data_IF_437469620899
#
_entry.id   IF_437469620899
#
_cell.length_a   1.000
_cell.length_b   1.000
_cell.length_c   1.000
_cell.angle_alpha   90.00
_cell.angle_beta   90.00
_cell.angle_gamma   90.00
#
_symmetry.space_group_name_H-M   'P 1'
#
loop_
_entity.id
_entity.type
_entity.pdbx_description
1 polymer ?
#
# COMPACT_ATOMS: atom_id res chain seq x y z
N UNK A 1 11.83 -18.03 -8.63
CA UNK A 1 12.79 -17.70 -7.69
C UNK A 1 12.06 -15.96 -7.04
N UNK A 2 11.78 -15.75 -6.58
CA UNK A 2 11.39 -14.27 -5.70
C UNK A 2 12.18 -13.49 -5.70
N UNK A 3 12.10 -12.59 -6.49
CA UNK A 3 12.98 -11.57 -7.16
C UNK A 3 12.83 -10.58 -5.90
N UNK A 4 13.98 -10.13 -6.07
CA UNK A 4 14.85 -8.88 -5.12
C UNK A 4 13.03 -7.94 -5.10
N UNK A 5 12.31 -8.04 -5.98
CA UNK A 5 11.44 -6.45 -6.16
C UNK A 5 10.48 -6.96 -5.03
N UNK A 6 10.06 -8.32 -4.90
CA UNK A 6 8.84 -8.24 -3.73
C UNK A 6 9.79 -7.88 -2.23
N UNK A 7 10.70 -8.19 -2.09
CA UNK A 7 11.00 -7.80 -1.01
C UNK A 7 11.22 -6.56 -0.73
N UNK A 8 11.62 -5.79 -1.66
CA UNK A 8 12.26 -4.15 -2.02
C UNK A 8 10.92 -3.11 -1.58
N UNK A 9 9.50 -4.01 -1.98
CA UNK A 9 8.16 -3.37 -1.84
C UNK A 9 7.96 -3.32 -0.35
N UNK A 10 8.27 -4.80 0.10
CA UNK A 10 7.36 -4.65 1.55
C UNK A 10 8.41 -3.97 2.79
N UNK A 11 9.35 -4.11 1.93
CA UNK A 11 10.68 -3.02 2.77
C UNK A 11 10.47 -1.72 2.71
N UNK A 12 10.17 -0.74 1.50
CA UNK A 12 9.76 0.28 1.09
C UNK A 12 8.34 0.70 1.68
N UNK A 13 7.43 -0.21 1.91
CA UNK A 13 5.91 0.20 2.63
C UNK A 13 6.35 -0.21 4.00
N UNK A 14 7.08 -1.05 4.59
CA UNK A 14 7.41 -0.72 6.21
C UNK A 14 8.15 0.40 6.36
N UNK A 15 8.94 1.55 5.41
CA UNK A 15 9.88 2.02 5.81
C UNK A 15 9.05 3.70 5.81
N UNK A 16 8.01 3.72 5.01
CA UNK A 16 6.96 4.88 4.48
C UNK A 16 6.69 4.61 6.53
N UNK A 17 5.54 3.59 6.68
CA UNK A 17 4.53 3.47 8.08
C UNK A 17 5.74 3.45 9.08
N UNK A 18 7.14 3.57 9.12
CA UNK A 18 8.02 4.20 10.01
C UNK A 18 8.01 5.78 9.99
N UNK A 19 8.46 6.20 8.76
CA UNK A 19 8.40 8.01 8.91
C UNK A 19 7.23 8.00 9.36
N UNK A 20 5.80 7.92 9.27
CA UNK A 20 5.05 8.91 9.16
C UNK A 20 3.87 8.72 11.18
N UNK A 21 5.29 8.56 12.19
CA UNK A 21 4.39 9.20 13.05
C UNK A 21 3.64 9.55 13.62
N UNK A 22 2.44 10.12 12.79
CA UNK A 22 1.54 11.03 13.20
C UNK A 22 -0.05 9.97 13.00
N UNK A 23 -1.34 10.20 14.01
CA UNK A 23 -2.22 9.39 14.55
C UNK A 23 -2.79 9.15 12.86
N UNK A 24 -2.87 10.88 12.13
CA UNK A 24 -3.39 11.18 11.31
C UNK A 24 -2.95 10.24 9.35
N UNK A 25 -1.83 10.22 9.88
CA UNK A 25 -1.00 9.57 8.50
C UNK A 25 -1.57 7.61 8.53
N UNK A 26 -1.82 7.64 9.66
CA UNK A 26 -2.14 5.86 9.84
C UNK A 26 -3.17 5.90 8.88
N UNK A 27 -4.47 6.25 9.25
CA UNK A 27 -5.58 6.21 8.58
C UNK A 27 -5.62 6.18 6.90
N UNK A 28 -4.77 7.65 6.56
CA UNK A 28 -4.45 7.73 4.85
C UNK A 28 -3.81 6.61 4.35
N UNK A 29 -2.68 6.33 5.29
CA UNK A 29 -1.95 5.04 4.77
C UNK A 29 -2.47 4.00 4.60
N UNK A 30 -3.49 3.27 5.68
CA UNK A 30 -4.19 2.23 5.85
C UNK A 30 -5.50 2.08 4.64
N UNK A 31 -5.83 3.53 4.20
CA UNK A 31 -6.62 3.36 2.96
C UNK A 31 -6.13 3.32 1.62
N UNK A 32 -4.86 4.28 1.48
CA UNK A 32 -4.05 3.67 0.70
C UNK A 32 -3.53 2.44 0.26
N UNK A 33 -3.00 1.60 1.66
CA UNK A 33 -2.65 -0.15 1.14
C UNK A 33 -3.92 -0.86 0.87
N UNK A 34 -5.05 -0.65 0.89
CA UNK A 34 -6.49 -1.15 1.38
C UNK A 34 -6.77 -1.26 -0.18
N UNK A 35 -6.83 0.28 -1.38
CA UNK A 35 -6.96 0.70 -2.50
C UNK A 35 -6.07 0.28 -3.23
N UNK A 36 -4.68 -0.15 -3.04
CA UNK A 36 -3.70 -0.02 -3.52
C UNK A 36 -4.07 -2.15 -3.92
N UNK A 37 -4.41 -2.39 -2.86
CA UNK A 37 -4.62 -3.73 -2.85
C UNK A 37 -5.26 -4.44 -3.35
N UNK A 38 -7.09 -4.18 -3.04
CA UNK A 38 -8.42 -4.43 -3.59
C UNK A 38 -8.72 -3.33 -4.65
N UNK A 39 -8.75 -2.11 -4.98
CA UNK A 39 -9.08 -1.35 -6.03
C UNK A 39 -7.90 -1.35 -7.12
N UNK A 40 -8.45 -0.47 -7.88
CA UNK A 40 -7.96 -0.21 -9.24
C UNK A 40 -6.72 1.07 -9.37
N UNK A 41 -5.73 1.62 -9.95
CA UNK A 41 -5.25 2.57 -9.69
C UNK A 41 -6.02 3.94 -10.19
N UNK A 42 -7.37 3.97 -10.87
CA UNK A 42 -8.06 4.99 -10.89
C UNK A 42 -8.67 5.04 -9.64
N UNK A 43 -9.12 4.21 -8.59
CA UNK A 43 -9.05 4.48 -7.12
C UNK A 43 -8.78 5.20 -6.60
N UNK A 44 -6.99 4.54 -6.41
CA UNK A 44 -6.47 5.27 -6.34
C UNK A 44 -5.83 7.28 -6.49
N UNK A 45 -5.71 7.20 -7.29
CA UNK A 45 -5.75 8.65 -7.78
C UNK A 45 -7.56 9.29 -7.62
N UNK A 46 -8.87 8.75 -7.33
CA UNK A 46 -9.92 9.71 -7.26
C UNK A 46 -10.17 9.48 -5.88
N UNK A 47 -9.42 8.56 -5.16
CA UNK A 47 -9.85 8.32 -3.47
C UNK A 47 -8.06 8.75 -2.60
N UNK A 48 -7.56 8.26 -2.21
CA UNK A 48 -6.43 8.64 -1.21
C UNK A 48 -5.89 9.60 -1.73
N UNK A 49 -5.03 9.70 -2.93
CA UNK A 49 -4.54 10.16 -3.10
C UNK A 49 -4.91 11.46 -4.27
N UNK A 50 -6.50 11.51 -3.97
CA UNK A 50 -6.96 12.89 -4.85
C UNK A 50 -6.76 14.17 -4.47
N UNK A 51 -6.33 14.77 -3.36
CA UNK A 51 -5.65 15.64 -2.49
C UNK A 51 -4.02 16.20 -3.07
N UNK A 52 -3.54 15.37 -3.84
CA UNK A 52 -2.11 14.84 -4.46
C UNK A 52 -1.69 15.64 -5.79
N UNK A 53 -0.82 16.27 -5.85
CA UNK A 53 -0.38 17.07 -6.85
C UNK A 53 0.67 16.05 -7.51
N UNK A 54 -0.06 15.14 -8.22
CA UNK A 54 1.51 13.67 -9.07
C UNK A 54 1.86 14.15 -10.09
N UNK A 55 2.83 14.14 -10.46
CA UNK A 55 3.72 14.53 -11.17
C UNK A 55 3.81 13.19 -12.42
N UNK A 56 3.84 13.12 -13.81
CA UNK A 56 3.79 11.99 -14.43
C UNK A 56 4.99 10.96 -14.37
N UNK A 57 5.86 11.11 -13.56
CA UNK A 57 6.87 9.68 -13.02
C UNK A 57 6.41 9.21 -12.17
N UNK A 58 5.78 10.08 -11.00
CA UNK A 58 5.25 9.25 -10.15
C UNK A 58 3.90 8.68 -10.37
N UNK A 59 3.39 8.93 -11.61
CA UNK A 59 2.25 7.96 -12.02
C UNK A 59 2.41 6.95 -12.79
N UNK A 60 3.42 6.61 -13.49
CA UNK A 60 4.21 5.99 -14.11
C UNK A 60 4.76 4.71 -13.36
N UNK A 61 5.59 5.29 -12.40
CA UNK A 61 5.43 4.47 -10.83
C UNK A 61 4.87 3.70 -10.00
N UNK A 62 3.87 4.65 -9.82
CA UNK A 62 2.43 3.87 -9.76
C UNK A 62 1.66 2.69 -10.13
N UNK A 63 1.81 2.96 -11.43
CA UNK A 63 1.38 1.78 -13.11
C UNK A 63 2.30 0.93 -12.63
N UNK A 64 3.58 1.05 -12.41
CA UNK A 64 4.06 -0.20 -12.02
C UNK A 64 3.89 -0.93 -10.91
N UNK A 65 3.60 -0.28 -9.97
CA UNK A 65 3.85 -1.19 -8.95
C UNK A 65 2.23 -1.91 -8.55
N UNK A 66 1.55 -0.97 -9.56
CA UNK A 66 -0.02 -1.81 -9.42
C UNK A 66 -0.63 -3.15 -9.75
N UNK A 67 0.53 -2.93 -11.43
CA UNK A 67 0.68 -4.13 -12.28
C UNK A 67 1.41 -5.44 -11.43
N UNK A 68 2.36 -5.25 -10.69
CA UNK A 68 3.46 -6.15 -10.22
C UNK A 68 2.57 -6.89 -8.76
N UNK A 69 1.42 -5.84 -7.81
CA UNK A 69 0.35 -6.37 -7.21
C UNK A 69 -0.62 -6.74 -7.99
N UNK A 70 -1.01 -6.81 -8.94
CA UNK A 70 -2.01 -7.65 -9.80
C UNK A 70 -1.58 -8.89 -10.27
N UNK A 71 -0.21 -8.82 -10.57
CA UNK A 71 0.14 -10.04 -11.33
C UNK A 71 0.54 -10.93 -9.83
N UNK A 72 0.26 -10.96 -8.81
CA UNK A 72 0.79 -11.83 -7.66
C UNK A 72 -0.53 -12.91 -8.01
N UNK A 73 0.16 -14.15 -7.30
CA UNK A 73 -0.76 -15.00 -7.38
C UNK A 73 -2.22 -14.59 -6.48
N UNK A 74 -3.32 -15.66 -6.37
CA UNK A 74 -4.50 -14.93 -5.77
C UNK A 74 -4.14 -15.41 -4.01
N UNK A 75 -3.82 -16.15 -4.35
CA UNK A 75 -3.31 -16.74 -2.88
C UNK A 75 -2.58 -15.70 -2.06
N UNK A 76 -1.47 -15.12 -2.51
CA UNK A 76 -0.68 -14.41 -2.49
C UNK A 76 -1.33 -12.87 -1.65
N UNK A 77 -2.26 -12.55 -3.06
CA UNK A 77 -3.28 -11.16 -2.88
C UNK A 77 -3.82 -11.26 -1.23
N UNK A 78 -4.47 -12.56 -1.16
CA UNK A 78 -5.57 -12.43 -0.04
C UNK A 78 -4.77 -12.57 1.33
N UNK A 79 -3.93 -13.36 1.70
CA UNK A 79 -2.41 -12.93 2.47
C UNK A 79 -2.08 -11.58 2.95
N UNK A 80 -2.06 -10.72 2.11
CA UNK A 80 -1.59 -9.56 2.07
C UNK A 80 -2.78 -8.96 2.79
N UNK A 81 -4.26 -8.92 1.90
CA UNK A 81 -5.32 -8.23 2.97
C UNK A 81 -5.60 -8.95 3.95
N UNK A 82 -5.69 -10.01 4.31
CA UNK A 82 -5.77 -10.77 5.62
C UNK A 82 -4.67 -9.87 6.76
N UNK A 83 -3.25 -9.80 6.39
CA UNK A 83 -2.50 -8.71 6.97
C UNK A 83 -2.71 -7.81 7.58
N UNK A 84 -2.99 -6.85 6.51
CA UNK A 84 -3.81 -5.41 6.57
C UNK A 84 -4.76 -5.33 7.73
N UNK A 85 -5.89 -6.22 7.35
CA UNK A 85 -7.06 -6.29 8.41
C UNK A 85 -5.96 -6.66 9.93
N UNK A 86 -5.45 -7.74 10.40
CA UNK A 86 -4.55 -7.88 11.41
C UNK A 86 -3.55 -6.93 11.88
N UNK A 87 -3.32 -5.80 11.15
CA UNK A 87 -3.05 -4.51 11.86
C UNK A 87 -3.68 -3.79 11.72
N UNK A 88 -4.92 -3.42 11.24
CA UNK A 88 -6.09 -2.53 11.72
C UNK A 88 -7.01 -3.09 12.76
N UNK A 89 -7.01 -4.30 13.22
CA UNK A 89 -7.60 -4.69 14.55
C UNK A 89 -6.64 -4.93 15.58
N UNK A 90 -5.10 -4.08 15.44
CA UNK A 90 -4.50 -4.83 16.48
C UNK A 90 -4.83 -4.02 17.70
N UNK A 91 -5.39 -4.38 19.27
CA UNK A 91 -5.24 -2.79 19.90
C UNK A 91 -3.74 -2.16 19.58
N UNK A 92 -3.97 -0.81 19.70
CA UNK A 92 -2.96 -0.16 19.52
C UNK A 92 -1.72 -0.15 20.21
N UNK A 93 -0.45 -0.59 20.25
CA UNK A 93 0.53 -0.67 21.42
C UNK A 93 0.49 1.09 21.56
N UNK A 94 -0.14 1.39 23.09
CA UNK A 94 0.24 2.28 23.97
C UNK A 94 1.95 1.68 24.02
N UNK A 95 2.68 2.99 23.82
CA UNK A 95 4.31 3.16 24.26
C UNK A 95 3.86 4.37 24.50
#
# INVERSE_FOLDING_TARGET
MKGPATMTLLLLSLALCWSLGMASDNEFFLEFLQTLLVGGLEDLYEGPLASYDINPDCKAAMSELKSCIDNLAPMHKAELVKLLVAVLDSPGGEA
#
